data_IF_483524124910
#
_entry.id   IF_483524124910
#
_cell.length_a   1.000
_cell.length_b   1.000
_cell.length_c   1.000
_cell.angle_alpha   90.00
_cell.angle_beta   90.00
_cell.angle_gamma   90.00
#
_symmetry.space_group_name_H-M   'P 1'
#
loop_
_entity.id
_entity.type
_entity.pdbx_description
1 polymer ?
#
# COMPACT_ATOMS: atom_id res chain seq x y z
N UNK A 1 -12.35 10.47 6.01
CA UNK A 1 -12.68 10.53 4.62
C UNK A 1 -12.55 9.23 4.05
N UNK A 2 -13.03 8.16 4.73
CA UNK A 2 -13.23 6.94 4.68
C UNK A 2 -14.35 7.32 3.78
N UNK A 3 -14.20 6.15 2.20
CA UNK A 3 -15.25 5.67 1.35
C UNK A 3 -15.44 7.49 0.63
N UNK A 4 -15.14 8.94 0.68
CA UNK A 4 -15.27 9.70 0.09
C UNK A 4 -15.81 9.75 -1.33
N UNK A 5 -14.89 9.03 -2.22
CA UNK A 5 -15.26 8.78 -4.16
C UNK A 5 -14.94 7.56 -4.30
N UNK A 6 -15.53 6.93 -3.67
CA UNK A 6 -15.78 5.04 -3.40
C UNK A 6 -16.64 4.91 -4.31
N UNK A 7 -16.40 4.38 -5.84
CA UNK A 7 -16.86 3.85 -6.98
C UNK A 7 -16.56 4.88 -7.94
N UNK A 8 -16.46 6.41 -7.87
CA UNK A 8 -16.32 7.28 -9.09
C UNK A 8 -15.36 7.24 -10.00
N UNK A 9 -15.64 6.64 -10.65
CA UNK A 9 -14.90 6.01 -11.82
C UNK A 9 -13.88 6.87 -12.76
N UNK A 10 -14.97 7.93 -12.72
CA UNK A 10 -14.86 8.80 -14.03
C UNK A 10 -14.27 10.26 -13.29
N UNK A 11 -14.02 10.29 -11.67
CA UNK A 11 -13.53 11.22 -11.13
C UNK A 11 -12.10 11.29 -11.15
N UNK A 12 -11.61 12.40 -11.76
CA UNK A 12 -10.17 12.75 -12.00
C UNK A 12 -9.88 14.29 -11.80
N UNK A 13 -10.46 14.84 -10.84
CA UNK A 13 -10.48 16.60 -10.76
C UNK A 13 -9.58 17.16 -9.72
N UNK A 14 -9.14 18.59 -9.69
CA UNK A 14 -8.37 18.51 -8.51
C UNK A 14 -9.11 18.79 -7.36
N UNK A 15 -8.62 18.43 -5.99
CA UNK A 15 -8.80 17.98 -4.66
C UNK A 15 -8.83 19.42 -3.94
N UNK A 16 -9.62 19.49 -2.80
CA UNK A 16 -8.99 20.38 -1.81
C UNK A 16 -7.48 19.99 -1.27
N UNK A 17 -6.75 20.67 -0.64
CA UNK A 17 -5.86 20.58 0.26
C UNK A 17 -5.89 19.62 1.46
N UNK A 18 -5.82 18.58 2.20
CA UNK A 18 -5.98 18.08 3.45
C UNK A 18 -5.19 18.53 4.19
N UNK A 19 -5.53 19.68 4.59
CA UNK A 19 -4.94 20.42 5.53
C UNK A 19 -5.29 20.07 7.47
N UNK A 20 -6.44 19.75 7.42
CA UNK A 20 -7.04 19.50 8.61
C UNK A 20 -6.21 17.94 9.25
N UNK A 21 -5.09 17.94 9.91
CA UNK A 21 -5.07 16.93 10.97
C UNK A 21 -5.73 16.26 11.90
N UNK A 22 -6.94 16.30 11.73
CA UNK A 22 -7.81 15.78 12.18
C UNK A 22 -8.37 14.31 11.82
N UNK A 23 -7.93 14.24 10.38
CA UNK A 23 -8.34 12.86 9.13
C UNK A 23 -7.41 11.72 9.53
N UNK A 24 -8.11 10.71 10.48
CA UNK A 24 -7.68 9.69 11.11
C UNK A 24 -7.36 8.46 10.13
N UNK A 25 -8.90 8.20 9.49
CA UNK A 25 -9.26 7.55 8.44
C UNK A 25 -9.46 8.18 7.07
N UNK A 26 -9.08 7.40 6.03
CA UNK A 26 -8.88 7.57 4.60
C UNK A 26 -9.28 5.90 3.65
N UNK A 27 -10.23 5.45 4.84
CA UNK A 27 -9.66 3.43 3.98
C UNK A 27 -10.99 3.87 2.81
N UNK A 28 -10.49 3.22 1.81
CA UNK A 28 -11.69 3.30 0.70
C UNK A 28 -11.94 4.45 -0.23
N UNK A 29 -11.39 5.47 0.43
CA UNK A 29 -11.63 7.08 -0.20
C UNK A 29 -11.60 7.15 -1.90
N UNK A 30 -10.19 6.50 -2.62
CA UNK A 30 -10.48 6.57 -4.06
C UNK A 30 -10.70 4.86 -4.09
N UNK A 31 -11.52 3.68 -3.80
CA UNK A 31 -12.04 2.42 -4.14
C UNK A 31 -12.73 2.37 -5.15
N UNK A 32 -11.70 1.84 -6.42
CA UNK A 32 -12.61 1.71 -7.49
C UNK A 32 -12.64 3.17 -8.25
N UNK A 33 -12.19 4.47 -8.10
CA UNK A 33 -11.73 5.49 -8.63
C UNK A 33 -10.63 5.09 -10.20
N UNK A 34 -11.29 4.66 -10.92
CA UNK A 34 -10.28 4.15 -12.20
C UNK A 34 -9.41 5.18 -13.05
N UNK A 35 -10.47 6.15 -12.96
CA UNK A 35 -9.45 7.52 -13.05
C UNK A 35 -8.86 8.51 -12.71
N UNK A 36 -8.70 8.24 -10.84
CA UNK A 36 -8.15 9.13 -10.29
C UNK A 36 -6.91 9.45 -10.34
N UNK A 37 -6.34 10.13 -10.71
CA UNK A 37 -4.95 10.55 -10.51
C UNK A 37 -4.22 11.98 -10.63
N UNK A 38 -4.72 12.66 -9.90
CA UNK A 38 -4.71 14.35 -9.53
C UNK A 38 -3.23 14.52 -8.56
N UNK A 39 -2.32 15.11 -8.83
CA UNK A 39 -1.17 15.50 -7.94
C UNK A 39 -1.55 16.23 -7.10
N UNK A 40 -2.84 16.56 -6.56
CA UNK A 40 -3.02 17.39 -5.35
C UNK A 40 -2.67 16.93 -4.01
N UNK A 41 -2.96 15.32 -4.09
CA UNK A 41 -2.45 14.25 -3.03
C UNK A 41 -1.16 14.25 -2.28
N UNK A 42 -0.10 14.93 -3.57
CA UNK A 42 1.10 14.94 -3.17
C UNK A 42 1.12 16.31 -1.85
N UNK A 43 0.42 16.88 -1.55
CA UNK A 43 0.39 18.35 -0.47
C UNK A 43 -0.49 17.71 0.78
N UNK A 44 -0.75 16.63 0.59
CA UNK A 44 -1.96 16.31 2.00
C UNK A 44 -0.80 16.34 3.28
N UNK A 45 -1.32 16.53 4.37
CA UNK A 45 -1.32 16.23 5.45
C UNK A 45 -1.94 15.17 6.13
N UNK A 46 -0.95 14.10 6.08
CA UNK A 46 -1.54 12.55 6.39
C UNK A 46 -0.77 12.57 7.99
N UNK A 47 -0.05 13.48 8.85
CA UNK A 47 0.57 12.75 10.28
C UNK A 47 -0.40 12.31 11.02
N UNK A 48 -1.88 12.63 10.94
CA UNK A 48 -2.79 11.57 12.13
C UNK A 48 -3.52 10.62 11.39
N UNK A 49 -3.18 10.20 9.89
CA UNK A 49 -3.86 8.95 9.78
C UNK A 49 -3.18 7.85 10.22
N UNK A 50 -4.41 6.67 10.64
CA UNK A 50 -4.25 5.45 11.09
C UNK A 50 -4.43 4.40 10.30
N UNK A 51 -5.34 5.05 9.41
CA UNK A 51 -5.91 3.51 8.70
C UNK A 51 -5.83 4.16 6.98
N UNK A 52 -5.62 3.31 5.84
CA UNK A 52 -5.07 3.50 4.75
C UNK A 52 -5.56 2.56 3.63
N UNK A 53 -6.20 1.52 4.33
CA UNK A 53 -6.03 0.22 3.69
C UNK A 53 -7.54 0.80 2.88
N UNK A 54 -7.54 -0.06 1.51
CA UNK A 54 -8.04 -0.49 0.06
C UNK A 54 -8.29 1.36 -0.64
N UNK A 55 -7.14 2.20 0.28
CA UNK A 55 -7.55 3.73 -0.16
C UNK A 55 -8.00 3.83 -1.66
N UNK A 56 -6.72 2.52 -2.69
CA UNK A 56 -6.47 2.70 -4.08
C UNK A 56 -6.95 1.80 -4.54
N UNK A 57 -7.54 0.97 -3.82
CA UNK A 57 -7.82 -0.26 -4.89
C UNK A 57 -8.69 0.26 -6.30
N UNK A 58 -8.55 -0.91 -6.89
CA UNK A 58 -9.28 -0.22 -8.98
C UNK A 58 -8.65 1.09 -9.05
N UNK A 59 -7.85 1.87 -8.75
CA UNK A 59 -7.80 3.00 -9.03
C UNK A 59 -6.87 3.01 -10.28
N UNK A 60 -7.04 2.84 -11.50
CA UNK A 60 -6.11 2.04 -12.39
C UNK A 60 -5.01 3.19 -12.59
N UNK A 61 -5.57 4.26 -12.96
CA UNK A 61 -4.76 5.44 -12.96
C UNK A 61 -3.94 6.09 -12.71
N UNK A 62 -4.11 5.48 -11.32
CA UNK A 62 -2.94 5.95 -10.11
C UNK A 62 -1.94 6.01 -10.03
N UNK A 63 -1.34 7.15 -10.34
CA UNK A 63 0.59 7.20 -10.02
C UNK A 63 1.12 8.67 -9.52
N UNK A 64 0.52 9.25 -8.47
CA UNK A 64 0.86 10.84 -8.00
C UNK A 64 2.37 10.15 -7.08
N UNK A 65 2.83 11.20 -7.11
CA UNK A 65 3.94 11.54 -6.17
C UNK A 65 3.40 11.32 -4.42
N UNK A 66 4.00 10.34 -3.52
CA UNK A 66 3.54 9.91 -2.38
C UNK A 66 4.69 10.01 -1.23
N UNK A 67 5.61 10.87 -1.50
CA UNK A 67 6.45 10.40 -0.58
C UNK A 67 6.74 11.85 0.33
N UNK A 68 6.01 12.23 0.49
CA UNK A 68 5.94 13.40 1.28
C UNK A 68 4.58 12.58 2.59
N UNK A 69 4.20 11.76 2.26
CA UNK A 69 2.74 11.13 3.27
C UNK A 69 3.70 11.22 4.62
N UNK A 70 3.09 10.95 5.49
CA UNK A 70 4.00 10.45 6.77
C UNK A 70 2.67 9.59 6.87
N UNK A 71 3.39 8.38 7.58
CA UNK A 71 2.77 7.13 7.72
C UNK A 71 3.06 6.47 9.11
N UNK A 72 3.94 7.58 9.73
CA UNK A 72 4.22 6.78 11.43
C UNK A 72 3.26 6.43 12.02
N UNK A 73 2.15 6.63 11.38
CA UNK A 73 1.10 6.18 12.75
C UNK A 73 -0.29 5.14 12.43
N UNK A 74 -0.18 5.23 10.85
CA UNK A 74 -0.92 4.22 9.86
C UNK A 74 -0.49 2.41 10.83
N UNK A 75 -1.72 1.86 11.09
CA UNK A 75 -1.62 0.70 11.59
C UNK A 75 -2.50 -0.48 10.55
N UNK A 76 -3.37 -0.09 9.20
CA UNK A 76 -3.53 -0.41 7.96
C UNK A 76 -3.52 -0.31 7.16
N UNK A 77 -3.04 -1.23 6.25
CA UNK A 77 -2.56 -0.87 4.60
C UNK A 77 -2.81 -2.19 3.50
N UNK A 78 -4.05 -2.98 3.95
CA UNK A 78 -4.53 -4.42 3.33
C UNK A 78 -5.03 -3.58 1.65
N UNK A 79 -4.48 -4.40 0.94
CA UNK A 79 -5.74 -4.07 -0.19
C UNK A 79 -4.99 -2.77 -0.52
N UNK A 80 -4.25 -1.66 -0.80
CA UNK A 80 -4.06 -0.22 -0.26
C UNK A 80 -3.91 0.40 -1.70
N UNK A 81 -3.39 -0.79 -2.88
CA UNK A 81 -2.69 -0.57 -3.88
C UNK A 81 -3.51 -1.82 -4.90
N UNK A 82 -4.54 -2.31 -4.31
CA UNK A 82 -4.77 -3.67 -4.93
C UNK A 82 -5.55 -3.26 -6.87
N UNK A 83 -4.98 -3.86 -7.59
CA UNK A 83 -5.70 -3.48 -9.13
C UNK A 83 -5.12 -2.12 -9.38
N UNK A 84 -4.51 -1.29 -8.64
CA UNK A 84 -3.80 0.07 -9.35
C UNK A 84 -2.74 -0.32 -10.40
N UNK A 85 -3.17 -0.58 -11.48
CA UNK A 85 -2.36 -1.38 -12.78
C UNK A 85 -0.55 -0.51 -12.93
N UNK A 86 -0.80 0.72 -12.82
CA UNK A 86 -0.07 1.29 -13.62
C UNK A 86 1.18 2.20 -11.98
N UNK A 87 0.42 2.11 -10.69
CA UNK A 87 1.02 2.04 -9.72
C UNK A 87 2.60 2.10 -9.63
N UNK A 88 3.52 2.92 -9.50
CA UNK A 88 4.73 3.20 -9.09
C UNK A 88 5.80 4.10 -8.82
N UNK A 89 5.00 4.80 -8.11
CA UNK A 89 5.40 6.11 -7.38
C UNK A 89 6.12 5.19 -5.85
N UNK A 90 7.64 6.13 -5.90
CA UNK A 90 8.47 5.86 -4.27
C UNK A 90 7.45 6.06 -3.44
N UNK A 91 7.61 5.34 -2.70
CA UNK A 91 7.58 4.72 -1.20
C UNK A 91 8.30 4.46 -0.30
N UNK A 92 9.59 4.44 -0.53
CA UNK A 92 10.78 3.74 -0.13
C UNK A 92 10.80 4.27 1.49
N UNK A 93 10.27 5.85 1.85
CA UNK A 93 10.61 6.92 3.02
C UNK A 93 9.13 6.28 3.87
N UNK A 94 8.40 5.59 3.29
CA UNK A 94 7.33 5.05 4.41
C UNK A 94 7.37 4.28 5.31
N UNK A 95 6.92 4.89 6.74
CA UNK A 95 7.31 3.86 7.82
C UNK A 95 6.28 3.11 8.06
N UNK A 96 6.48 1.92 8.38
CA UNK A 96 5.25 0.74 8.32
C UNK A 96 5.76 0.46 9.72
N UNK A 97 6.70 0.31 10.83
CA UNK A 97 6.55 0.28 12.00
C UNK A 97 5.50 0.03 12.62
N UNK A 98 4.14 0.56 12.63
CA UNK A 98 3.24 0.32 13.44
C UNK A 98 2.41 -0.53 12.31
N UNK A 99 2.26 -0.68 11.02
CA UNK A 99 1.39 -1.75 10.57
C UNK A 99 1.11 -2.67 10.75
N UNK A 100 0.06 -3.55 10.76
CA UNK A 100 -0.35 -5.35 11.37
C UNK A 100 -0.80 -5.35 10.03
N UNK A 101 -1.45 -5.18 9.17
CA UNK A 101 -1.95 -5.97 8.10
C UNK A 101 -1.59 -5.45 6.46
N UNK A 102 -0.82 -5.52 5.79
CA UNK A 102 -0.49 -5.58 4.49
C UNK A 102 -0.92 -6.50 3.28
N UNK A 103 -2.18 -7.38 3.56
CA UNK A 103 -2.53 -8.53 2.96
C UNK A 103 -2.83 -7.95 1.01
N UNK A 104 -2.14 -8.19 0.45
CA UNK A 104 -2.84 -8.50 -0.76
C UNK A 104 -2.91 -6.48 -1.03
N UNK A 105 -2.02 -6.12 -0.44
CA UNK A 105 -1.78 -4.53 -0.54
C UNK A 105 -1.27 -4.26 -2.47
N UNK A 106 -0.58 -5.10 -2.86
CA UNK A 106 -0.03 -4.79 -4.34
C UNK A 106 -0.06 -5.79 -4.94
N UNK A 107 -1.56 -6.51 -4.83
CA UNK A 107 -2.28 -7.45 -5.55
C UNK A 107 -2.64 -6.74 -7.28
N UNK A 108 -1.96 -7.56 -8.23
CA UNK A 108 -2.48 -7.10 -9.38
C UNK A 108 -1.60 -5.61 -9.75
N UNK A 109 -0.52 -5.27 -8.80
CA UNK A 109 -0.17 -3.89 -9.02
C UNK A 109 0.87 -4.04 -10.15
N UNK A 110 0.58 -4.30 -11.47
CA UNK A 110 1.32 -4.92 -12.56
C UNK A 110 2.74 -3.77 -12.31
N UNK A 111 2.49 -2.79 -12.83
CA UNK A 111 4.00 -1.65 -12.59
C UNK A 111 4.98 -1.69 -11.43
N UNK A 112 4.23 -2.02 -10.22
CA UNK A 112 4.90 -1.54 -9.25
C UNK A 112 6.38 -2.21 -9.14
N UNK A 113 7.18 -1.60 -8.90
CA UNK A 113 8.90 -2.02 -8.49
C UNK A 113 9.70 -1.50 -7.85
N UNK A 114 9.05 -0.75 -6.56
CA UNK A 114 9.88 0.37 -6.07
C UNK A 114 10.67 -0.33 -4.96
N UNK A 115 11.57 0.35 -4.18
CA UNK A 115 12.21 -0.67 -3.70
C UNK A 115 11.87 -0.23 -2.13
N UNK A 116 11.42 -1.35 -1.13
CA UNK A 116 10.78 -1.34 -0.56
C UNK A 116 11.63 -2.34 1.20
N UNK A 117 12.64 -2.81 0.33
CA UNK A 117 13.73 -3.80 1.45
C UNK A 117 13.61 -3.11 2.97
N UNK A 118 13.81 -1.74 3.04
CA UNK A 118 14.31 -1.20 4.31
C UNK A 118 12.80 -0.88 5.01
N UNK A 119 11.35 -1.29 4.54
CA UNK A 119 10.26 -1.07 5.58
C UNK A 119 10.53 -2.35 6.65
N UNK A 120 10.21 -1.85 7.69
CA UNK A 120 9.88 -2.28 9.09
C UNK A 120 8.57 -3.02 9.30
N UNK A 121 8.99 -4.27 8.83
CA UNK A 121 7.55 -5.18 8.82
C UNK A 121 7.39 -6.20 10.05
N UNK A 122 8.23 -5.71 11.30
CA UNK A 122 8.24 -6.76 12.31
C UNK A 122 6.84 -7.00 13.34
N UNK A 123 6.03 -6.09 13.05
CA UNK A 123 4.58 -6.46 13.79
C UNK A 123 3.62 -6.95 12.81
N UNK A 124 3.71 -6.78 11.39
CA UNK A 124 2.75 -7.18 10.19
C UNK A 124 2.53 -8.69 10.62
N UNK A 125 1.59 -9.18 10.91
CA UNK A 125 1.15 -10.66 10.60
C UNK A 125 -0.26 -11.13 9.66
N UNK A 126 -0.14 -10.08 8.94
CA UNK A 126 -0.42 -10.91 7.17
C UNK A 126 0.12 -10.12 6.16
N UNK A 127 0.29 -10.69 5.33
CA UNK A 127 1.21 -10.06 3.78
C UNK A 127 0.21 -10.96 2.98
N UNK A 128 -0.32 -11.81 3.09
CA UNK A 128 -1.32 -13.09 2.08
C UNK A 128 -1.81 -12.59 0.94
N UNK A 129 -0.90 -13.34 -0.44
CA UNK A 129 -1.00 -12.72 -1.87
C UNK A 129 -0.53 -10.95 -1.71
N UNK A 130 0.33 -10.35 -0.88
CA UNK A 130 0.44 -9.41 -1.12
C UNK A 130 1.53 -8.73 -2.34
N UNK A 131 2.04 -9.32 -3.28
CA UNK A 131 2.24 -9.55 -4.14
C UNK A 131 1.86 -10.70 -5.84
N UNK A 132 0.99 -10.49 -5.44
CA UNK A 132 0.17 -11.70 -6.18
C UNK A 132 -0.05 -11.18 -7.40
N UNK A 133 0.57 -11.47 -8.82
CA UNK A 133 0.13 -10.87 -10.01
C UNK A 133 0.84 -9.22 -10.18
N UNK A 134 1.72 -9.28 -8.98
CA UNK A 134 2.60 -8.05 -9.63
C UNK A 134 3.64 -8.16 -10.29
N UNK A 135 3.63 -8.27 -11.73
CA UNK A 135 4.65 -8.69 -12.88
C UNK A 135 5.88 -7.99 -12.88
N UNK A 136 6.01 -6.96 -12.28
CA UNK A 136 7.17 -6.07 -12.66
C UNK A 136 8.08 -6.17 -11.32
N UNK A 137 7.44 -7.01 -10.38
CA UNK A 137 8.18 -6.62 -8.71
C UNK A 137 9.22 -7.53 -8.80
N UNK A 138 10.39 -6.86 -8.77
CA UNK A 138 11.84 -7.70 -9.16
C UNK A 138 12.66 -7.06 -7.31
N UNK A 139 12.11 -6.76 -6.33
CA UNK A 139 12.99 -6.59 -5.60
C UNK A 139 13.22 -7.53 -4.63
N UNK A 140 14.80 -7.43 -3.76
CA UNK A 140 15.44 -7.86 -2.45
C UNK A 140 14.43 -7.79 -1.32
N UNK A 141 13.90 -8.38 -0.82
CA UNK A 141 13.17 -8.32 0.81
C UNK A 141 14.09 -9.17 1.95
N UNK A 142 15.50 -10.05 1.25
CA UNK A 142 15.99 -10.75 2.51
C UNK A 142 16.02 -9.91 3.65
N UNK A 143 15.99 -8.78 3.97
CA UNK A 143 16.12 -7.85 5.10
C UNK A 143 14.46 -7.90 6.09
N UNK A 144 13.40 -8.11 5.03
CA UNK A 144 11.95 -8.42 5.95
C UNK A 144 12.18 -9.82 6.77
N UNK A 145 12.18 -9.10 8.22
CA UNK A 145 11.87 -9.68 9.41
C UNK A 145 10.58 -9.78 10.29
N UNK A 146 9.62 -10.93 10.65
CA UNK A 146 8.48 -10.47 11.39
C UNK A 146 9.13 -11.26 12.85
N UNK A 147 8.23 -10.33 13.71
CA UNK A 147 8.40 -10.94 15.22
C UNK A 147 7.45 -11.46 15.64
N UNK A 148 6.11 -12.15 14.69
CA UNK A 148 5.28 -13.23 14.94
C UNK A 148 5.26 -13.97 13.73
N UNK A 149 4.46 -15.28 13.72
CA UNK A 149 4.30 -15.89 12.87
C UNK A 149 3.23 -14.71 11.38
N UNK A 150 3.45 -15.05 10.81
CA UNK A 150 2.83 -14.21 9.50
C UNK A 150 1.99 -15.61 8.02
N UNK A 151 0.84 -15.11 8.62
CA UNK A 151 -0.12 -15.21 7.14
C UNK A 151 0.72 -14.63 5.51
N UNK A 152 1.51 -15.98 4.87
CA UNK A 152 1.82 -15.48 3.73
C UNK A 152 1.72 -15.94 2.57
N UNK A 153 0.71 -17.06 2.90
CA UNK A 153 -0.65 -18.03 1.68
C UNK A 153 -0.17 -16.79 0.31
N UNK A 154 0.34 -17.46 -0.41
CA UNK A 154 -0.01 -16.55 -2.02
C UNK A 154 1.00 -15.60 -2.00
N UNK A 155 1.65 -14.84 -1.23
CA UNK A 155 2.25 -13.91 -1.34
C UNK A 155 3.18 -13.59 -2.50
N UNK A 156 3.88 -14.76 -3.59
CA UNK A 156 4.35 -13.86 -4.56
C UNK A 156 3.48 -14.54 -6.07
N UNK A 157 2.20 -15.15 -5.78
CA UNK A 157 1.69 -15.81 -6.61
C UNK A 157 2.01 -15.39 -8.19
N UNK A 158 3.21 -15.62 -8.76
CA UNK A 158 3.59 -14.74 -10.41
C UNK A 158 3.96 -13.41 -10.37
N UNK A 159 4.53 -12.94 -9.20
CA UNK A 159 5.52 -11.89 -9.08
C UNK A 159 7.00 -12.45 -9.11
N UNK A 160 8.17 -11.95 -9.86
CA UNK A 160 9.47 -12.09 -9.76
C UNK A 160 10.56 -11.33 -9.06
N UNK A 161 9.83 -11.78 -7.65
CA UNK A 161 10.01 -11.43 -6.44
C UNK A 161 12.31 -12.16 -6.36
N UNK A 162 13.38 -11.07 -6.22
CA UNK A 162 14.46 -11.77 -6.27
C UNK A 162 14.66 -12.78 -5.02
N UNK A 163 14.68 -11.98 -4.22
CA UNK A 163 14.77 -12.39 -2.14
C UNK A 163 13.71 -12.68 -1.57
N UNK A 164 13.08 -13.88 -1.14
CA UNK A 164 12.29 -13.36 -0.05
C UNK A 164 12.49 -13.26 1.04
N UNK A 165 11.53 -12.57 2.02
CA UNK A 165 11.52 -12.55 3.56
C UNK A 165 11.60 -14.06 4.37
N UNK A 166 12.41 -13.62 5.34
CA UNK A 166 12.40 -14.48 6.21
C UNK A 166 11.00 -15.27 7.06
N UNK A 167 10.53 -15.82 6.32
CA UNK A 167 8.89 -16.22 7.28
C UNK A 167 9.34 -16.95 8.62
N UNK A 168 9.02 -16.43 9.58
CA UNK A 168 9.10 -17.56 11.02
C UNK A 168 7.96 -18.64 10.43
N UNK A 169 8.86 -20.26 10.45
CA UNK A 169 8.60 -21.03 10.18
C UNK A 169 7.48 -21.54 12.04
N UNK A 170 6.41 -21.92 11.88
CA UNK A 170 6.06 -22.97 12.73
C UNK A 170 6.84 -24.30 12.92
N UNK A 171 7.65 -25.02 13.84
CA UNK A 171 8.48 -26.10 14.16
C UNK A 171 7.43 -26.87 13.93
N UNK A 172 7.29 -27.89 13.33
CA UNK A 172 6.52 -29.14 13.20
C UNK A 172 6.57 -30.05 14.25
#
# INVERSE_FOLDING_TARGET
>A
MKNMFSGAKEFNKPLFKLINPKVSDMSYMFFGAEKFNDSSVSQWNTTSVTKMNAMFWDAKAFNQDLSNWKTDNVTLMHNMFYGAIIFNSDISRWKTSKVTNMSQMFWGAKAFNQNISDWDVKNVTDVSSMFAYASSFKQDLDKWTFNKIVNSSHFRNGAPIFKLPNFRQVSK
#
